data_IF_398236832586
#
_entry.id   IF_398236832586
#
_cell.length_a   1.000
_cell.length_b   1.000
_cell.length_c   1.000
_cell.angle_alpha   90.00
_cell.angle_beta   90.00
_cell.angle_gamma   90.00
#
_symmetry.space_group_name_H-M   'P 1'
#
loop_
_entity.id
_entity.type
_entity.pdbx_description
1 polymer ?
#
# COMPACT_ATOMS: atom_id res chain seq x y z
N UNK A 1 22.86 -63.36 -85.55
CA UNK A 1 24.33 -62.18 -85.53
C UNK A 1 22.93 -60.83 -85.44
N UNK A 2 23.32 -59.83 -84.33
CA UNK A 2 22.69 -58.47 -84.07
C UNK A 2 23.45 -57.58 -84.72
N UNK A 3 22.68 -56.84 -85.30
CA UNK A 3 22.62 -55.72 -86.20
C UNK A 3 22.81 -54.22 -84.68
N UNK A 4 23.52 -54.29 -84.54
CA UNK A 4 23.20 -52.92 -83.36
C UNK A 4 23.75 -51.33 -84.17
N UNK A 5 22.76 -50.88 -84.39
CA UNK A 5 22.41 -49.47 -84.95
C UNK A 5 23.12 -48.72 -83.80
N UNK A 6 24.41 -48.06 -85.25
CA UNK A 6 25.44 -47.09 -84.85
C UNK A 6 24.25 -46.20 -84.09
N UNK A 7 24.15 -45.53 -82.75
CA UNK A 7 23.08 -44.29 -82.09
C UNK A 7 23.64 -43.13 -82.98
N UNK A 8 22.52 -42.01 -83.85
CA UNK A 8 23.46 -41.30 -84.00
C UNK A 8 24.09 -39.77 -82.84
N UNK A 9 24.94 -39.29 -83.02
CA UNK A 9 25.42 -37.87 -82.30
C UNK A 9 24.37 -37.25 -82.10
N UNK A 10 22.81 -37.04 -82.60
CA UNK A 10 22.09 -36.18 -81.92
C UNK A 10 21.57 -36.76 -80.88
N UNK A 11 21.54 -38.64 -81.27
CA UNK A 11 20.49 -39.25 -79.53
C UNK A 11 21.61 -39.28 -78.71
N UNK A 12 22.74 -39.27 -79.06
CA UNK A 12 23.53 -39.20 -77.69
C UNK A 12 23.53 -37.42 -76.78
N UNK A 13 23.27 -36.49 -78.16
CA UNK A 13 23.52 -35.35 -77.45
C UNK A 13 22.13 -35.16 -76.92
N UNK A 14 20.72 -35.78 -76.76
CA UNK A 14 19.86 -35.98 -76.43
C UNK A 14 19.65 -36.62 -75.16
N UNK A 15 20.18 -38.01 -74.79
CA UNK A 15 20.64 -38.54 -73.60
C UNK A 15 21.10 -37.63 -72.75
N UNK A 16 22.58 -37.45 -73.25
CA UNK A 16 23.04 -36.10 -72.08
C UNK A 16 22.16 -35.13 -71.75
N UNK A 17 21.29 -34.26 -72.45
CA UNK A 17 20.34 -32.91 -72.22
C UNK A 17 19.51 -33.79 -71.01
N UNK A 18 18.82 -34.62 -70.99
CA UNK A 18 18.09 -35.62 -70.21
C UNK A 18 18.79 -35.92 -68.86
N UNK A 19 19.91 -36.45 -68.95
CA UNK A 19 20.94 -37.20 -67.64
C UNK A 19 21.37 -35.54 -67.37
N UNK A 20 21.55 -34.34 -67.84
CA UNK A 20 21.80 -33.38 -66.98
C UNK A 20 20.50 -33.07 -66.27
N UNK A 21 19.46 -32.87 -67.06
CA UNK A 21 17.84 -32.37 -66.86
C UNK A 21 17.80 -32.55 -65.18
N UNK A 22 17.67 -34.03 -65.63
CA UNK A 22 17.55 -34.89 -64.29
C UNK A 22 18.61 -35.01 -63.01
N UNK A 23 19.62 -34.74 -63.75
CA UNK A 23 20.82 -34.27 -62.24
C UNK A 23 20.48 -32.52 -61.47
N UNK A 24 20.10 -31.35 -62.47
CA UNK A 24 19.39 -29.98 -62.08
C UNK A 24 18.48 -30.60 -61.17
N UNK A 25 17.68 -30.95 -61.26
CA UNK A 25 16.50 -31.15 -60.41
C UNK A 25 16.63 -32.03 -59.30
N UNK A 26 17.51 -32.46 -59.14
CA UNK A 26 18.07 -33.81 -58.18
C UNK A 26 18.63 -32.54 -57.22
N UNK A 27 19.49 -31.37 -57.84
CA UNK A 27 20.26 -30.73 -56.97
C UNK A 27 19.39 -29.91 -56.47
N UNK A 28 18.35 -29.34 -56.87
CA UNK A 28 17.47 -28.23 -56.59
C UNK A 28 16.16 -28.92 -55.62
N UNK A 29 15.88 -29.92 -55.47
CA UNK A 29 15.40 -30.98 -54.36
C UNK A 29 15.86 -31.21 -53.58
N UNK A 30 17.22 -31.22 -53.43
CA UNK A 30 17.98 -32.19 -52.63
C UNK A 30 18.62 -31.22 -51.29
N UNK A 31 18.98 -30.22 -51.30
CA UNK A 31 19.78 -29.86 -50.51
C UNK A 31 20.03 -28.11 -49.42
N UNK A 32 19.48 -27.35 -50.32
CA UNK A 32 19.59 -25.72 -49.80
C UNK A 32 18.33 -25.77 -49.04
N UNK A 33 17.64 -25.59 -49.84
CA UNK A 33 15.99 -24.81 -49.32
C UNK A 33 15.56 -25.76 -47.83
N UNK A 34 15.17 -27.01 -47.86
CA UNK A 34 15.05 -27.72 -46.70
C UNK A 34 16.13 -27.46 -45.27
N UNK A 35 17.40 -27.51 -45.71
CA UNK A 35 18.71 -26.88 -45.00
C UNK A 35 18.38 -25.23 -44.36
N UNK A 36 17.67 -24.75 -45.29
CA UNK A 36 17.45 -23.27 -44.54
C UNK A 36 16.40 -22.64 -44.40
N UNK A 37 15.25 -23.94 -44.81
CA UNK A 37 14.26 -24.02 -43.75
C UNK A 37 14.10 -24.57 -42.14
N UNK A 38 14.84 -25.23 -42.32
CA UNK A 38 15.15 -25.81 -41.24
C UNK A 38 16.06 -24.77 -39.90
N UNK A 39 17.38 -24.38 -40.24
CA UNK A 39 17.77 -23.47 -39.75
C UNK A 39 16.91 -21.84 -39.49
N UNK A 40 15.85 -21.51 -40.22
CA UNK A 40 15.07 -20.49 -40.06
C UNK A 40 14.27 -20.71 -38.84
N UNK A 41 13.45 -22.15 -38.51
CA UNK A 41 12.58 -22.74 -37.60
C UNK A 41 13.81 -23.05 -36.60
N UNK A 42 14.87 -23.00 -36.24
CA UNK A 42 15.72 -23.16 -35.22
C UNK A 42 15.90 -22.12 -34.82
N UNK A 43 16.34 -20.87 -35.79
CA UNK A 43 16.37 -19.76 -35.38
C UNK A 43 15.11 -18.81 -34.61
N UNK A 44 14.04 -19.06 -35.15
CA UNK A 44 12.74 -18.65 -34.80
C UNK A 44 12.39 -19.54 -33.34
N UNK A 45 12.89 -20.33 -32.95
CA UNK A 45 13.00 -21.03 -31.85
C UNK A 45 13.63 -20.36 -30.89
N UNK A 46 14.85 -19.96 -31.44
CA UNK A 46 15.71 -19.46 -30.33
C UNK A 46 15.21 -18.14 -29.77
N UNK A 47 15.13 -17.08 -30.91
CA UNK A 47 14.56 -15.94 -30.55
C UNK A 47 13.33 -16.22 -29.45
N UNK A 48 12.64 -16.95 -29.86
CA UNK A 48 10.95 -17.25 -28.35
C UNK A 48 11.66 -17.68 -27.51
N UNK A 49 12.70 -18.38 -27.55
CA UNK A 49 13.15 -18.66 -25.82
C UNK A 49 14.16 -17.71 -25.55
N UNK A 50 14.86 -16.90 -26.32
CA UNK A 50 15.43 -16.06 -25.93
C UNK A 50 14.79 -14.46 -25.22
N UNK A 51 13.32 -14.29 -25.77
CA UNK A 51 12.59 -13.23 -25.57
C UNK A 51 10.99 -13.95 -24.12
N UNK A 52 11.26 -15.06 -23.55
CA UNK A 52 10.57 -15.68 -23.07
C UNK A 52 11.66 -15.45 -21.83
N UNK A 53 12.64 -16.04 -21.65
CA UNK A 53 13.78 -15.62 -20.63
C UNK A 53 13.79 -13.86 -20.44
N UNK A 54 14.01 -13.29 -21.05
CA UNK A 54 13.56 -11.99 -20.85
C UNK A 54 12.31 -11.53 -20.10
N UNK A 55 11.34 -12.51 -20.86
CA UNK A 55 10.02 -11.55 -19.86
C UNK A 55 9.67 -12.12 -18.67
N UNK A 56 10.56 -13.27 -18.35
CA UNK A 56 10.27 -14.28 -16.88
C UNK A 56 11.90 -13.11 -15.81
N UNK A 57 12.34 -12.82 -16.25
CA UNK A 57 13.83 -12.02 -15.82
C UNK A 57 12.94 -10.48 -15.46
N UNK A 58 12.30 -9.72 -16.41
CA UNK A 58 11.38 -8.73 -15.96
C UNK A 58 10.08 -9.18 -15.12
N UNK A 59 9.40 -10.06 -14.73
CA UNK A 59 8.32 -10.43 -14.06
C UNK A 59 9.31 -10.58 -12.79
N UNK A 60 10.01 -11.34 -12.33
CA UNK A 60 10.68 -11.73 -11.49
C UNK A 60 11.50 -9.80 -10.64
N UNK A 61 11.98 -9.29 -11.69
CA UNK A 61 12.65 -8.18 -11.48
C UNK A 61 11.07 -7.03 -10.69
N UNK A 62 9.71 -7.04 -11.54
CA UNK A 62 8.79 -6.34 -10.49
C UNK A 62 8.01 -7.26 -9.53
N UNK A 63 7.65 -8.19 -9.59
CA UNK A 63 7.82 -8.97 -8.17
C UNK A 63 8.57 -8.47 -6.69
N UNK A 64 9.83 -8.42 -7.17
CA UNK A 64 10.74 -7.50 -6.06
C UNK A 64 9.99 -6.09 -5.80
N UNK A 65 10.26 -5.60 -6.90
CA UNK A 65 9.56 -4.21 -7.09
C UNK A 65 8.78 -4.01 -6.21
N UNK A 66 7.78 -4.67 -6.44
CA UNK A 66 6.03 -4.85 -5.69
C UNK A 66 6.43 -5.55 -4.13
N UNK A 67 7.15 -5.98 -4.01
CA UNK A 67 7.25 -5.57 -2.85
C UNK A 67 8.40 -5.00 -2.01
N UNK A 68 9.20 -5.02 -2.19
CA UNK A 68 9.80 -3.44 -1.95
C UNK A 68 8.96 -2.36 -1.78
N UNK A 69 8.35 -2.09 -2.22
CA UNK A 69 7.29 -1.08 -2.81
C UNK A 69 5.93 -1.40 -1.35
N UNK A 70 5.55 -2.71 -0.86
CA UNK A 70 4.96 -2.72 0.25
C UNK A 70 5.09 -2.70 1.64
N UNK A 71 6.78 -3.30 1.59
CA UNK A 71 7.74 -3.19 3.03
C UNK A 71 7.77 -1.55 3.23
N UNK A 72 7.77 -1.09 2.04
CA UNK A 72 8.34 0.82 2.17
C UNK A 72 6.84 1.22 2.74
N UNK A 73 5.45 1.03 2.47
CA UNK A 73 4.44 1.51 2.81
C UNK A 73 4.53 1.33 4.66
N UNK A 74 4.82 -0.34 4.46
CA UNK A 74 4.52 -0.06 6.17
C UNK A 74 5.62 0.50 6.86
N UNK A 75 6.85 0.74 6.78
CA UNK A 75 7.68 1.35 7.14
C UNK A 75 7.55 3.04 7.12
N UNK A 76 6.87 2.98 6.57
CA UNK A 76 6.58 4.49 6.55
C UNK A 76 5.35 4.73 7.07
N UNK A 77 4.43 4.11 6.89
CA UNK A 77 3.00 3.69 8.25
C UNK A 77 3.83 3.80 9.29
N UNK A 78 4.57 3.31 10.01
CA UNK A 78 5.21 3.21 11.03
C UNK A 78 5.82 3.98 11.68
N UNK A 79 6.63 4.46 10.82
CA UNK A 79 7.19 5.53 11.25
C UNK A 79 6.56 6.82 11.45
N UNK A 80 5.32 7.10 10.65
CA UNK A 80 4.39 8.19 11.09
C UNK A 80 3.93 8.05 12.44
N UNK A 81 3.09 6.97 12.53
CA UNK A 81 2.61 6.66 14.09
C UNK A 81 3.60 6.71 14.84
N UNK A 82 4.86 6.27 14.91
CA UNK A 82 5.85 6.48 16.07
C UNK A 82 6.05 8.39 16.22
N UNK A 83 6.18 9.05 15.05
CA UNK A 83 6.06 10.51 15.06
C UNK A 83 4.87 11.08 15.61
N UNK A 84 3.82 10.83 15.93
CA UNK A 84 2.52 11.08 16.83
C UNK A 84 2.72 10.62 17.88
N UNK A 85 3.34 8.86 18.21
CA UNK A 85 3.07 9.33 19.45
C UNK A 85 4.34 9.47 20.70
N UNK A 86 5.86 9.58 19.93
CA UNK A 86 6.53 10.97 20.44
C UNK A 86 6.61 12.02 20.65
N UNK A 87 5.39 13.07 19.32
CA UNK A 87 4.86 14.05 19.89
C UNK A 87 3.89 14.44 20.82
N UNK A 88 2.72 13.46 21.31
CA UNK A 88 1.87 13.20 22.11
C UNK A 88 2.54 13.01 23.81
N UNK A 89 3.45 12.12 23.90
CA UNK A 89 4.31 11.98 25.17
C UNK A 89 5.22 13.55 25.26
N UNK A 90 5.63 13.90 24.80
CA UNK A 90 6.65 15.20 24.59
C UNK A 90 5.12 16.73 24.99
N UNK A 91 4.35 16.53 24.54
CA UNK A 91 3.23 17.62 24.98
C UNK A 91 2.53 16.96 26.09
N UNK A 92 2.38 16.07 26.42
CA UNK A 92 2.44 15.57 27.61
C UNK A 92 3.49 15.97 29.22
N UNK A 93 4.54 15.83 28.82
CA UNK A 93 5.16 16.26 29.85
C UNK A 93 5.73 17.60 29.80
N UNK A 94 5.00 18.36 28.60
CA UNK A 94 5.41 19.67 28.66
C UNK A 94 4.34 20.49 29.42
N UNK A 95 3.04 20.08 29.67
CA UNK A 95 2.36 20.06 30.36
C UNK A 95 1.82 19.82 31.80
N UNK A 96 2.50 18.96 31.94
CA UNK A 96 3.35 18.20 33.25
C UNK A 96 4.09 19.05 33.87
N UNK A 97 5.17 19.44 33.55
CA UNK A 97 6.09 20.52 33.87
C UNK A 97 5.71 21.92 33.75
N UNK A 98 5.04 22.14 33.38
CA UNK A 98 4.16 23.48 33.23
C UNK A 98 3.25 23.77 34.67
N UNK A 99 2.31 22.19 34.99
CA UNK A 99 1.85 22.19 35.80
C UNK A 99 2.41 22.43 37.06
N UNK A 100 3.27 21.66 36.81
CA UNK A 100 4.30 21.27 38.26
C UNK A 100 4.84 22.80 38.58
N UNK A 101 5.41 23.55 37.50
CA UNK A 101 5.86 24.67 37.63
C UNK A 101 5.23 25.92 38.04
N UNK A 102 4.08 25.83 37.80
CA UNK A 102 3.19 26.74 38.32
C UNK A 102 2.70 26.43 39.72
N UNK A 103 2.85 25.14 40.07
CA UNK A 103 2.13 24.61 41.37
C UNK A 103 3.48 25.18 42.25
N UNK A 104 4.81 25.42 41.36
CA UNK A 104 6.06 26.01 42.59
C UNK A 104 6.20 27.29 42.76
N UNK A 105 5.75 28.23 41.61
CA UNK A 105 5.84 29.93 41.32
C UNK A 105 4.26 30.37 42.04
N UNK A 106 3.78 29.34 42.69
CA UNK A 106 2.43 29.74 43.09
C UNK A 106 2.24 29.24 44.95
N UNK A 107 3.99 28.86 45.19
CA UNK A 107 4.29 29.03 46.43
C UNK A 107 4.75 30.02 47.23
N UNK A 108 4.40 31.44 46.85
CA UNK A 108 5.38 32.61 47.19
C UNK A 108 4.00 33.35 48.15
N UNK A 109 2.86 33.11 48.12
CA UNK A 109 1.70 34.11 48.24
C UNK A 109 0.21 33.19 49.39
N UNK A 110 0.71 31.86 50.01
CA UNK A 110 0.09 31.48 51.02
C UNK A 110 -0.39 32.32 52.05
N UNK A 111 0.45 33.35 52.98
CA UNK A 111 0.50 34.15 53.87
C UNK A 111 -0.57 35.27 53.70
N UNK A 112 -1.23 35.67 52.40
CA UNK A 112 -2.05 37.14 52.67
C UNK A 112 -3.32 37.40 52.28
N UNK A 113 -3.49 36.00 51.57
CA UNK A 113 -4.99 35.71 50.71
C UNK A 113 -6.11 35.03 52.14
N UNK A 114 -5.81 34.23 52.87
CA UNK A 114 -6.49 33.66 53.41
C UNK A 114 -7.82 34.11 54.48
N UNK A 115 -7.67 35.47 54.18
CA UNK A 115 -8.83 36.42 55.64
C UNK A 115 -9.81 37.44 54.40
N UNK A 116 -9.64 36.85 53.08
CA UNK A 116 -10.91 37.61 52.40
C UNK A 116 -11.09 36.82 51.41
N UNK A 117 -12.47 36.75 51.87
CA UNK A 117 -13.81 35.63 50.98
C UNK A 117 -13.77 34.32 50.78
N UNK A 118 -13.89 33.76 52.28
CA UNK A 118 -14.70 32.91 52.52
C UNK A 118 -16.29 32.39 51.61
N UNK A 119 -15.92 32.27 50.48
CA UNK A 119 -17.17 31.89 49.63
C UNK A 119 -17.99 30.52 49.84
N UNK A 120 -18.35 30.42 51.17
CA UNK A 120 -19.43 29.29 51.27
C UNK A 120 -20.17 28.79 50.08
N UNK A 121 -19.13 27.73 49.30
CA UNK A 121 -20.05 27.73 47.89
C UNK A 121 -21.14 26.45 48.62
N UNK A 122 -22.21 26.68 48.26
CA UNK A 122 -23.80 25.95 48.43
C UNK A 122 -23.44 24.17 48.45
N UNK A 123 -23.50 23.98 49.32
CA UNK A 123 -22.76 22.40 49.22
C UNK A 123 -23.84 21.80 48.28
N UNK A 124 -23.89 21.36 46.92
CA UNK A 124 -24.52 20.49 46.14
C UNK A 124 -24.14 18.59 46.53
N UNK A 125 -25.80 18.59 47.10
CA UNK A 125 -25.68 17.24 47.51
C UNK A 125 -25.97 16.56 45.98
N UNK A 126 -24.98 15.83 45.40
CA UNK A 126 -25.21 14.92 44.07
C UNK A 126 -25.18 13.79 44.27
N UNK A 127 -25.91 12.90 44.38
CA UNK A 127 -25.91 11.42 44.31
C UNK A 127 -24.86 10.96 43.39
N UNK A 128 -23.79 9.68 44.07
CA UNK A 128 -22.82 9.28 43.67
C UNK A 128 -23.69 8.52 42.08
N UNK A 129 -22.94 9.04 40.35
CA UNK A 129 -23.60 8.30 39.81
C UNK A 129 -22.36 6.90 39.43
N UNK A 130 -23.37 5.52 39.68
CA UNK A 130 -22.46 4.17 39.39
C UNK A 130 -22.09 4.07 38.52
N UNK A 131 -22.21 4.57 37.43
CA UNK A 131 -21.55 4.46 35.59
C UNK A 131 -23.35 3.64 35.02
N UNK A 132 -24.17 3.23 35.44
CA UNK A 132 -25.09 2.62 34.78
C UNK A 132 -26.25 3.91 33.80
N UNK A 133 -25.85 3.50 32.59
CA UNK A 133 -25.95 4.31 31.41
C UNK A 133 -27.57 4.75 31.40
N UNK A 134 -28.66 4.02 32.14
CA UNK A 134 -29.93 3.58 31.85
C UNK A 134 -30.01 4.99 33.49
N UNK A 135 -29.34 4.95 34.39
CA UNK A 135 -29.17 6.30 35.38
C UNK A 135 -29.28 7.57 34.81
N UNK A 136 -28.70 7.92 33.56
CA UNK A 136 -27.60 9.42 33.29
C UNK A 136 -28.94 10.31 33.11
N UNK A 137 -30.03 10.09 32.47
CA UNK A 137 -30.93 10.72 32.77
C UNK A 137 -31.88 11.21 33.99
N UNK A 138 -31.65 10.60 35.14
CA UNK A 138 -32.53 10.78 36.17
C UNK A 138 -30.90 12.08 37.02
N UNK A 139 -29.96 11.27 36.95
CA UNK A 139 -28.82 11.93 37.40
C UNK A 139 -28.69 13.38 36.98
N UNK A 140 -28.95 13.64 35.75
CA UNK A 140 -28.89 14.86 34.96
C UNK A 140 -29.60 15.88 35.56
N UNK A 141 -30.75 15.40 35.33
CA UNK A 141 -31.65 15.84 35.91
C UNK A 141 -32.04 16.64 37.64
N UNK A 142 -31.13 15.80 38.70
CA UNK A 142 -31.10 15.63 40.00
C UNK A 142 -29.87 16.56 39.99
N UNK A 143 -29.02 16.78 38.85
CA UNK A 143 -27.84 17.79 39.22
C UNK A 143 -28.38 19.29 38.65
N UNK A 144 -29.12 19.27 37.47
CA UNK A 144 -29.54 20.55 37.00
C UNK A 144 -30.48 20.92 38.20
N UNK A 145 -31.38 20.07 38.77
CA UNK A 145 -32.72 20.94 39.91
C UNK A 145 -31.42 21.41 41.01
N UNK A 146 -30.35 21.09 41.28
CA UNK A 146 -29.37 21.37 42.45
C UNK A 146 -28.54 22.87 42.02
N UNK A 147 -28.50 22.53 40.52
CA UNK A 147 -27.63 24.15 40.26
C UNK A 147 -28.63 25.33 40.14
N UNK A 148 -30.13 24.69 40.09
CA UNK A 148 -30.95 25.79 39.95
C UNK A 148 -31.36 26.22 41.27
N UNK A 149 -31.59 25.12 42.20
CA UNK A 149 -31.60 25.54 43.69
C UNK A 149 -30.70 26.50 44.72
N UNK A 150 -29.26 25.95 43.70
CA UNK A 150 -28.18 27.09 44.94
C UNK A 150 -27.78 28.36 43.89
N UNK A 151 -28.72 28.82 43.09
CA UNK A 151 -28.64 29.87 42.62
C UNK A 151 -27.44 30.70 41.57
N UNK A 152 -26.29 29.19 41.55
CA UNK A 152 -25.47 28.90 40.69
C UNK A 152 -25.38 28.80 38.97
N UNK A 153 -26.99 28.60 38.96
CA UNK A 153 -27.54 29.05 37.66
C UNK A 153 -27.34 29.70 36.23
N UNK A 154 -26.59 31.33 37.20
CA UNK A 154 -26.81 32.33 36.11
C UNK A 154 -25.25 32.34 35.55
N UNK A 155 -24.17 31.26 35.99
CA UNK A 155 -22.58 31.56 35.82
C UNK A 155 -22.01 30.37 35.30
N UNK A 156 -23.16 29.61 34.96
CA UNK A 156 -22.37 28.01 34.34
C UNK A 156 -23.37 27.37 32.95
N UNK A 157 -24.23 28.01 32.78
CA UNK A 157 -24.99 27.76 31.11
C UNK A 157 -24.44 27.85 29.84
N UNK A 158 -23.18 27.73 30.02
CA UNK A 158 -22.75 27.32 28.60
C UNK A 158 -22.07 26.36 28.20
N UNK A 159 -23.02 26.01 26.80
CA UNK A 159 -22.79 24.67 26.04
C UNK A 159 -23.46 23.38 26.20
N UNK A 160 -24.67 23.98 26.31
CA UNK A 160 -25.57 22.70 26.19
C UNK A 160 -25.55 22.01 24.87
N UNK A 161 -24.17 21.00 24.68
CA UNK A 161 -25.58 20.42 22.75
C UNK A 161 -26.93 20.38 22.50
N UNK A 162 -27.35 20.46 21.58
CA UNK A 162 -28.62 20.37 21.03
C UNK A 162 -28.37 19.20 20.78
N UNK A 163 -29.15 17.98 20.91
CA UNK A 163 -29.02 16.85 20.32
C UNK A 163 -29.92 17.28 19.21
N UNK A 164 -30.18 17.34 17.91
CA UNK A 164 -30.80 17.31 16.70
C UNK A 164 -30.91 16.02 16.83
N UNK A 165 -32.02 15.29 16.69
CA UNK A 165 -32.98 14.00 15.83
C UNK A 165 -31.93 13.77 14.51
#
# INVERSE_FOLDING_TARGET
>A
MADAKAMSTFDVKLKQLVMTCKRTDSVLDSNKDTAIKRQLEALKALTNETELEKADDDVKRLEKWQDDCKLEKERNAFEEKLKYEVKLHETTLKLESEHQAKLESGSSSKEIYAKQVEAKLPKLVISKFDGNYMDWQRFWDQFTESIEKSGLASRTRENVPHQSN
#
